data_IF_622591944790
#
_entry.id   IF_622591944790
#
_cell.length_a   1.000
_cell.length_b   1.000
_cell.length_c   1.000
_cell.angle_alpha   90.00
_cell.angle_beta   90.00
_cell.angle_gamma   90.00
#
_symmetry.space_group_name_H-M   'P 1'
#
loop_
_entity.id
_entity.type
_entity.pdbx_description
1 polymer ?
#
# COMPACT_ATOMS: atom_id res chain seq x y z
N UNK A 1 -2.21 36.24 -23.69
CA UNK A 1 -0.49 35.87 -23.22
C UNK A 1 -0.94 34.02 -23.30
N UNK A 2 -0.06 33.62 -24.33
CA UNK A 2 0.15 32.27 -23.80
C UNK A 2 1.11 31.47 -22.80
N UNK A 3 0.71 30.52 -21.96
CA UNK A 3 2.06 30.35 -20.64
C UNK A 3 2.29 29.63 -21.43
N UNK A 4 3.84 30.58 -20.25
CA UNK A 4 4.87 29.86 -20.61
C UNK A 4 5.28 28.05 -20.56
N UNK A 5 5.60 27.32 -21.72
CA UNK A 5 5.42 25.58 -21.80
C UNK A 5 6.77 25.41 -20.52
N UNK A 6 6.53 25.31 -19.76
CA UNK A 6 7.11 24.48 -18.45
C UNK A 6 8.15 23.27 -19.35
N UNK A 7 9.59 23.43 -19.13
CA UNK A 7 10.32 22.12 -19.72
C UNK A 7 9.92 20.84 -19.31
N UNK A 8 9.81 20.19 -19.92
CA UNK A 8 9.36 18.80 -19.76
C UNK A 8 10.79 17.89 -18.98
N UNK A 9 11.18 18.20 -18.05
CA UNK A 9 12.24 17.67 -17.77
C UNK A 9 11.86 15.49 -17.60
N UNK A 10 12.47 15.16 -18.75
CA UNK A 10 12.94 13.89 -18.46
C UNK A 10 14.00 12.89 -17.65
N UNK A 11 13.48 12.41 -16.29
CA UNK A 11 14.83 11.74 -15.77
C UNK A 11 14.71 10.20 -15.83
N UNK A 12 15.60 9.41 -16.56
CA UNK A 12 16.02 8.02 -16.67
C UNK A 12 16.42 7.87 -15.37
N UNK A 13 16.33 6.94 -14.58
CA UNK A 13 17.05 6.33 -13.20
C UNK A 13 16.68 4.33 -13.38
N UNK A 14 17.54 4.09 -12.22
CA UNK A 14 17.30 2.44 -12.29
C UNK A 14 16.72 2.24 -10.74
N UNK A 15 15.83 1.90 -10.28
CA UNK A 15 15.04 1.18 -9.23
C UNK A 15 16.08 0.91 -8.29
N UNK A 16 16.47 1.41 -6.99
CA UNK A 16 17.49 1.35 -5.96
C UNK A 16 17.16 0.41 -5.91
N UNK A 17 15.50 -0.08 -5.31
CA UNK A 17 14.83 -1.58 -4.82
C UNK A 17 14.35 -2.76 -5.40
N UNK A 18 14.80 -2.33 -7.15
CA UNK A 18 14.67 -3.54 -7.76
C UNK A 18 15.70 -3.46 -8.75
N UNK A 19 16.93 -3.62 -8.95
CA UNK A 19 17.84 -3.43 -9.54
C UNK A 19 18.07 -4.33 -11.08
N UNK A 20 16.60 -4.58 -11.76
CA UNK A 20 16.74 -5.04 -13.01
C UNK A 20 15.33 -3.72 -13.51
N UNK A 21 14.66 -3.25 -12.87
CA UNK A 21 13.98 -2.01 -13.49
C UNK A 21 13.79 -0.68 -13.11
N UNK A 22 14.26 -0.26 -14.10
CA UNK A 22 14.20 1.28 -14.56
C UNK A 22 13.31 1.69 -15.02
N UNK A 23 12.76 3.18 -14.91
CA UNK A 23 12.11 3.89 -15.48
C UNK A 23 12.33 4.83 -16.14
N UNK A 24 11.42 4.37 -17.59
CA UNK A 24 11.13 5.30 -18.77
C UNK A 24 10.28 6.05 -18.95
N UNK A 25 9.20 6.29 -18.23
CA UNK A 25 7.86 7.04 -18.44
C UNK A 25 8.68 8.93 -18.25
N UNK A 26 7.55 9.44 -18.55
CA UNK A 26 7.59 10.51 -18.76
C UNK A 26 6.88 11.19 -17.40
N UNK A 27 7.85 11.94 -16.02
CA UNK A 27 7.20 11.73 -14.99
C UNK A 27 6.87 13.35 -14.41
N UNK A 28 5.69 13.90 -14.42
CA UNK A 28 4.60 14.14 -14.11
C UNK A 28 3.82 13.71 -12.66
N UNK A 29 3.84 14.74 -11.52
CA UNK A 29 3.04 14.40 -10.61
C UNK A 29 3.56 13.68 -9.46
N UNK A 30 2.83 12.43 -9.24
CA UNK A 30 3.39 11.01 -8.29
C UNK A 30 4.86 11.16 -8.98
N UNK A 31 4.92 10.98 -9.76
CA UNK A 31 6.52 11.05 -10.29
C UNK A 31 7.19 11.57 -9.70
N UNK A 32 7.39 13.08 -9.25
CA UNK A 32 7.96 13.43 -8.15
C UNK A 32 8.52 12.74 -6.89
N UNK A 33 8.02 12.15 -6.02
CA UNK A 33 8.26 10.95 -5.07
C UNK A 33 9.61 9.83 -5.87
N UNK A 34 8.56 9.29 -6.37
CA UNK A 34 9.92 8.63 -7.69
C UNK A 34 11.05 8.85 -7.76
N UNK A 35 11.50 10.00 -8.72
CA UNK A 35 12.18 10.96 -9.01
C UNK A 35 13.13 11.06 -7.78
N UNK A 36 12.52 11.59 -6.64
CA UNK A 36 13.86 12.08 -5.65
C UNK A 36 14.18 10.64 -4.81
N UNK A 37 13.31 9.83 -4.56
CA UNK A 37 13.69 8.46 -3.92
C UNK A 37 14.76 7.56 -5.10
N UNK A 38 15.03 7.93 -6.43
CA UNK A 38 14.77 6.61 -7.60
C UNK A 38 14.56 5.44 -7.16
N UNK A 39 13.32 5.44 -7.07
CA UNK A 39 12.39 4.42 -7.39
C UNK A 39 11.13 3.93 -8.40
N UNK A 40 11.09 2.66 -8.46
CA UNK A 40 9.87 2.65 -9.57
C UNK A 40 8.42 2.64 -9.04
N UNK A 41 7.68 2.66 -9.82
CA UNK A 41 6.30 2.62 -9.71
C UNK A 41 6.03 1.72 -8.47
N UNK A 42 6.29 0.28 -8.61
CA UNK A 42 6.10 -0.66 -7.39
C UNK A 42 7.15 -0.16 -6.49
N UNK A 43 7.95 0.24 -6.28
CA UNK A 43 8.43 0.31 -4.92
C UNK A 43 8.50 1.57 -4.58
N UNK A 44 7.75 2.74 -4.96
CA UNK A 44 7.35 4.03 -4.21
C UNK A 44 5.99 3.02 -3.93
N UNK A 45 5.01 2.30 -4.33
CA UNK A 45 3.77 1.90 -4.14
C UNK A 45 4.27 1.17 -2.67
N UNK A 46 5.26 0.37 -2.25
CA UNK A 46 5.49 -0.46 -1.17
C UNK A 46 6.19 0.78 -0.56
N UNK A 47 7.20 1.59 -0.74
CA UNK A 47 7.37 2.89 0.25
C UNK A 47 6.21 3.83 0.89
N UNK A 48 4.97 3.78 0.18
CA UNK A 48 3.82 4.06 0.56
C UNK A 48 2.43 3.24 1.79
N UNK A 49 3.13 1.90 1.24
CA UNK A 49 2.38 1.08 2.62
C UNK A 49 3.61 1.03 3.85
N UNK A 50 5.07 1.09 3.56
CA UNK A 50 5.33 1.24 4.66
C UNK A 50 5.51 2.18 5.34
N UNK A 51 4.88 3.58 5.07
CA UNK A 51 4.43 4.66 5.67
C UNK A 51 3.52 4.90 6.75
N UNK A 52 2.49 3.82 6.28
CA UNK A 52 1.20 3.51 7.07
C UNK A 52 1.59 2.76 8.21
N UNK A 53 2.49 2.08 8.19
CA UNK A 53 3.03 0.92 9.36
C UNK A 53 3.49 2.08 10.62
N UNK A 54 4.12 3.53 10.03
CA UNK A 54 4.41 4.45 10.88
C UNK A 54 3.25 5.61 11.63
N UNK A 55 1.73 5.35 10.61
CA UNK A 55 0.82 6.22 11.20
C UNK A 55 -0.31 5.25 11.52
N UNK A 56 0.66 4.36 12.67
CA UNK A 56 0.08 2.93 13.48
C UNK A 56 -1.26 2.27 12.69
N UNK A 57 -0.80 1.72 11.60
CA UNK A 57 -1.33 0.56 10.53
C UNK A 57 -2.68 1.17 10.27
N UNK A 58 -2.75 2.74 10.31
CA UNK A 58 -4.15 3.24 9.17
C UNK A 58 -3.10 3.87 8.01
N UNK A 59 -4.00 4.38 6.98
CA UNK A 59 -4.19 5.21 5.94
C UNK A 59 -4.23 6.38 5.90
N UNK A 60 -4.25 7.59 5.71
CA UNK A 60 -4.68 8.98 5.29
C UNK A 60 -6.08 8.94 6.00
N UNK A 61 -6.67 8.26 5.18
CA UNK A 61 -8.22 8.43 5.41
C UNK A 61 -8.87 7.86 6.87
N UNK A 62 -7.91 6.74 7.27
CA UNK A 62 -8.23 6.06 8.88
C UNK A 62 -8.47 4.64 8.30
N UNK A 63 -8.26 4.42 6.95
CA UNK A 63 -8.61 2.88 6.68
C UNK A 63 -7.46 1.71 7.69
N UNK A 64 -8.26 0.90 8.54
CA UNK A 64 -6.87 -0.07 9.05
C UNK A 64 -6.68 -1.01 7.79
N UNK A 65 -5.05 -0.98 8.18
CA UNK A 65 -4.24 -1.64 7.22
C UNK A 65 -3.91 -2.90 7.77
N UNK A 66 -4.18 -4.22 7.37
CA UNK A 66 -3.98 -5.74 7.71
C UNK A 66 -2.87 -6.64 6.89
N UNK A 67 -2.08 -6.66 7.84
CA UNK A 67 -1.14 -7.62 6.87
C UNK A 67 -1.03 -8.87 7.22
N UNK A 68 -1.63 -10.02 6.50
CA UNK A 68 -1.50 -11.37 6.47
C UNK A 68 -0.89 -12.59 6.01
N UNK A 69 -0.25 -13.27 6.84
CA UNK A 69 0.61 -14.09 5.90
C UNK A 69 1.57 -13.60 4.79
N UNK A 70 2.08 -12.01 5.30
CA UNK A 70 2.73 -11.55 4.43
C UNK A 70 2.07 -11.07 2.98
N UNK A 71 1.30 -10.74 2.90
CA UNK A 71 0.27 -9.75 2.23
C UNK A 71 -0.78 -8.73 2.64
N UNK A 72 -0.85 -7.50 1.91
CA UNK A 72 -1.00 -5.98 2.72
C UNK A 72 -2.46 -5.72 1.94
N UNK A 73 -3.20 -5.25 3.10
CA UNK A 73 -4.84 -5.05 2.44
C UNK A 73 -4.86 -3.65 3.34
N UNK A 74 -6.22 -3.37 2.92
CA UNK A 74 -6.89 -2.13 3.32
C UNK A 74 -8.39 -3.05 3.71
N UNK A 75 -8.84 -2.91 5.06
CA UNK A 75 -10.24 -2.22 5.45
C UNK A 75 -10.71 -1.28 5.23
N UNK A 76 -11.81 -1.17 4.40
CA UNK A 76 -12.71 0.21 3.99
C UNK A 76 -14.17 0.34 4.24
N UNK A 77 -14.56 1.10 4.38
CA UNK A 77 -16.17 1.13 4.37
C UNK A 77 -17.00 1.91 3.14
N UNK A 78 -17.86 1.98 2.86
CA UNK A 78 -18.96 2.71 1.90
C UNK A 78 -18.81 4.16 1.93
N UNK A 79 -18.48 4.82 2.92
CA UNK A 79 -18.16 6.37 3.40
C UNK A 79 -16.73 6.64 2.92
N UNK A 80 -16.15 5.89 3.15
CA UNK A 80 -14.59 6.17 2.32
C UNK A 80 -14.28 5.97 1.34
N UNK A 81 -15.44 5.19 0.19
CA UNK A 81 -15.07 4.49 -0.68
C UNK A 81 -13.97 3.79 -1.13
N UNK A 82 -13.68 3.29 -2.04
CA UNK A 82 -12.67 1.96 -2.45
C UNK A 82 -11.50 2.60 -2.36
N UNK A 83 -10.61 1.62 -1.24
CA UNK A 83 -8.77 2.11 -1.51
C UNK A 83 -8.67 2.86 -2.55
N UNK A 84 -8.03 3.68 -2.93
CA UNK A 84 -6.86 4.76 -3.78
C UNK A 84 -5.73 3.65 -4.51
N UNK A 85 -5.44 2.44 -3.88
CA UNK A 85 -4.13 1.74 -4.80
C UNK A 85 -4.82 0.70 -5.36
N UNK A 86 -3.67 0.00 -6.23
CA UNK A 86 -4.21 -1.75 -6.87
C UNK A 86 -4.85 -2.76 -6.15
N UNK A 87 -6.11 -3.31 -6.00
CA UNK A 87 -6.37 -4.47 -5.53
C UNK A 87 -7.78 -5.18 -6.04
N UNK A 88 -7.66 -5.92 -5.31
CA UNK A 88 -9.05 -6.68 -5.06
C UNK A 88 -10.32 -6.58 -3.90
N UNK A 89 -11.54 -6.80 -3.92
CA UNK A 89 -12.36 -6.98 -2.96
C UNK A 89 -12.88 -8.47 -3.47
N UNK A 90 -12.57 -9.43 -2.00
CA UNK A 90 -13.70 -10.49 -1.76
C UNK A 90 -14.37 -9.79 -2.15
N UNK A 91 -15.47 -10.84 -2.52
CA UNK A 91 -17.44 -10.90 -1.63
C UNK A 91 -17.75 -11.43 -0.49
N UNK A 92 -16.42 -12.37 -0.06
CA UNK A 92 -17.31 -12.66 1.08
C UNK A 92 -16.43 -12.29 2.72
N UNK A 93 -17.27 -12.37 3.71
CA UNK A 93 -17.39 -11.86 4.69
C UNK A 93 -15.78 -12.54 5.52
N UNK A 94 -14.77 -12.18 5.33
CA UNK A 94 -13.91 -12.41 6.20
C UNK A 94 -13.55 -11.57 7.64
N UNK A 95 -13.42 -13.16 8.41
CA UNK A 95 -13.04 -12.82 10.23
C UNK A 95 -11.40 -12.20 10.15
N UNK A 96 -11.17 -11.68 11.21
CA UNK A 96 -10.11 -11.48 11.53
C UNK A 96 -9.49 -11.11 12.79
N UNK A 97 -8.26 -11.40 13.73
CA UNK A 97 -8.01 -10.69 14.77
C UNK A 97 -6.92 -10.23 14.64
N UNK A 98 -6.56 -8.66 15.79
CA UNK A 98 -5.19 -7.96 15.58
C UNK A 98 -4.41 -8.79 16.72
N UNK A 99 -3.11 -9.18 16.17
CA UNK A 99 -2.34 -10.13 16.80
C UNK A 99 -1.76 -9.16 18.06
N UNK A 100 -1.95 -7.64 18.19
CA UNK A 100 -1.99 -6.92 19.49
C UNK A 100 -2.53 -6.69 20.29
N UNK A 101 -4.17 -7.01 20.04
CA UNK A 101 -5.19 -6.97 20.80
C UNK A 101 -5.52 -7.86 21.71
N UNK A 102 -5.06 -7.55 23.04
CA UNK A 102 -4.82 -8.94 24.08
C UNK A 102 -6.18 -9.44 24.38
N UNK A 103 -7.02 -9.05 24.00
CA UNK A 103 -8.64 -9.91 24.37
C UNK A 103 -9.45 -10.52 23.09
N UNK A 104 -8.56 -10.73 22.03
CA UNK A 104 -8.45 -11.49 20.92
C UNK A 104 -10.08 -11.56 19.91
N UNK A 105 -10.26 -10.04 19.87
CA UNK A 105 -11.84 -9.24 19.80
C UNK A 105 -11.60 -10.19 18.00
N UNK A 106 -12.73 -10.27 17.04
CA UNK A 106 -12.69 -10.98 16.30
C UNK A 106 -13.55 -9.96 15.49
N UNK A 107 -13.17 -9.42 14.69
CA UNK A 107 -13.27 -8.05 13.71
C UNK A 107 -14.03 -9.14 12.74
N UNK A 108 -14.74 -8.78 12.11
CA UNK A 108 -15.66 -8.80 10.73
C UNK A 108 -16.34 -8.16 9.43
N UNK A 109 -15.71 -8.10 8.22
CA UNK A 109 -16.20 -6.86 6.89
C UNK A 109 -15.72 -7.63 5.72
N UNK A 110 -16.52 -7.71 4.72
CA UNK A 110 -16.62 -7.92 3.29
C UNK A 110 -16.03 -6.73 2.60
N UNK A 111 -15.45 -5.88 3.36
CA UNK A 111 -14.69 -4.89 2.72
C UNK A 111 -12.98 -5.06 3.29
N UNK A 112 -12.61 -6.10 2.51
CA UNK A 112 -10.96 -5.81 2.56
C UNK A 112 -10.50 -6.43 1.11
N UNK A 113 -9.76 -5.05 1.08
CA UNK A 113 -8.88 -5.13 -0.16
C UNK A 113 -7.32 -5.48 -0.50
N UNK A 114 -7.64 -6.58 -1.35
CA UNK A 114 -6.37 -7.38 -1.26
C UNK A 114 -5.25 -6.34 -1.99
N UNK A 115 -4.03 -5.38 -1.51
CA UNK A 115 -3.15 -4.79 -2.17
C UNK A 115 -1.63 -5.24 -2.90
N UNK A 116 -1.39 -6.75 -2.30
CA UNK A 116 -0.34 -7.35 -2.77
C UNK A 116 0.26 -8.09 -2.06
N UNK A 117 1.41 -8.74 -2.62
CA UNK A 117 2.31 -9.35 -1.45
C UNK A 117 3.43 -8.60 -0.97
N UNK A 118 3.89 -8.67 0.17
CA UNK A 118 4.60 -7.57 0.65
C UNK A 118 5.82 -8.25 0.20
N UNK A 119 7.21 -7.52 -1.05
CA UNK A 119 8.29 -8.28 -1.36
C UNK A 119 9.39 -8.34 -0.11
N UNK A 120 9.81 -9.13 -0.62
CA UNK A 120 10.92 -9.45 0.79
C UNK A 120 12.09 -8.62 1.25
N UNK A 121 11.99 -7.56 0.85
CA UNK A 121 12.95 -6.21 0.90
C UNK A 121 12.26 -5.57 1.97
N UNK A 122 10.94 -5.79 2.55
CA UNK A 122 9.75 -5.06 3.02
C UNK A 122 9.25 -5.84 4.38
N UNK A 123 9.78 -7.24 3.91
CA UNK A 123 8.95 -8.04 5.14
C UNK A 123 9.41 -7.80 6.54
N UNK A 124 10.64 -7.65 6.86
CA UNK A 124 11.08 -7.39 7.81
C UNK A 124 10.50 -5.92 8.98
N UNK A 125 9.67 -4.79 7.81
CA UNK A 125 9.68 -3.51 8.22
C UNK A 125 8.35 -3.66 8.36
N UNK A 126 7.53 -4.46 7.74
CA UNK A 126 5.94 -4.79 7.49
C UNK A 126 5.85 -5.90 7.92
N UNK A 127 6.17 -6.31 9.33
CA UNK A 127 5.86 -7.54 9.71
C UNK A 127 4.07 -7.83 10.01
N UNK A 128 3.19 -8.91 9.38
CA UNK A 128 2.46 -9.55 9.96
C UNK A 128 1.49 -8.63 10.96
N UNK A 129 0.33 -8.01 11.35
CA UNK A 129 -0.14 -7.13 12.75
C UNK A 129 -1.52 -7.44 12.72
N UNK A 130 -1.99 -9.03 12.38
CA UNK A 130 -3.54 -9.78 11.96
C UNK A 130 -3.56 -11.03 11.27
N UNK A 131 -4.16 -12.10 11.87
CA UNK A 131 -4.08 -13.30 11.40
C UNK A 131 -5.79 -13.18 11.06
N UNK A 132 -6.49 -13.64 9.86
CA UNK A 132 -7.43 -14.15 9.36
C UNK A 132 -8.32 -15.63 10.31
N UNK A 133 -9.04 -14.98 11.12
CA UNK A 133 -10.28 -16.45 11.98
C UNK A 133 -11.03 -16.88 11.35
N UNK A 134 -11.22 -18.44 11.84
CA UNK A 134 -12.34 -19.22 11.09
C UNK A 134 -13.62 -18.14 11.03
N UNK A 135 -14.97 -18.24 10.69
CA UNK A 135 -16.25 -18.20 10.91
C UNK A 135 -16.21 -18.56 11.86
N UNK A 136 -17.18 -17.95 13.05
CA UNK A 136 -17.59 -18.14 14.68
C UNK A 136 -18.85 -19.16 14.04
#
# INVERSE_FOLDING_TARGET
MRPARVPERHEVFECKLCPCKGTNREIRGVGARMAAYHVCSSGDFWLTCLGYVMLGDHDPDGRRVLRIDGRHYLTWTEEQGFPPEIGYAGVERRHYVLLDDPHGTVHATHRVWLMGTIPGAFRDRMPDNAAFAPAP
#
